data_IF_584396328587
#
_entry.id   IF_584396328587
#
_cell.length_a   1.000
_cell.length_b   1.000
_cell.length_c   1.000
_cell.angle_alpha   90.00
_cell.angle_beta   90.00
_cell.angle_gamma   90.00
#
_symmetry.space_group_name_H-M   'P 1'
#
loop_
_entity.id
_entity.type
_entity.pdbx_description
1 polymer ?
#
# COMPACT_ATOMS: atom_id res chain seq x y z
N UNK A 1 2.97 21.86 -12.51
CA UNK A 1 3.15 20.55 -12.69
C UNK A 1 4.55 19.54 -13.86
N UNK A 2 5.15 19.17 -12.83
CA UNK A 2 6.20 18.60 -12.74
C UNK A 2 6.27 18.45 -14.40
N UNK A 3 6.99 18.99 -15.64
CA UNK A 3 7.28 18.13 -16.66
C UNK A 3 8.38 17.06 -16.85
N UNK A 4 8.98 16.78 -15.55
CA UNK A 4 10.02 15.57 -15.65
C UNK A 4 10.39 14.42 -14.51
N UNK A 5 10.26 13.31 -14.55
CA UNK A 5 10.89 12.45 -13.86
C UNK A 5 11.50 12.96 -12.70
N UNK A 6 11.57 13.18 -11.19
CA UNK A 6 11.87 13.19 -10.34
C UNK A 6 11.79 12.69 -9.37
N UNK A 7 13.13 12.67 -8.06
CA UNK A 7 12.63 12.12 -6.77
C UNK A 7 11.77 11.39 -6.80
N UNK A 8 10.57 12.34 -6.06
CA UNK A 8 9.01 11.87 -5.62
C UNK A 8 8.24 11.38 -5.99
N UNK A 9 8.72 11.05 -7.40
CA UNK A 9 7.67 10.51 -8.68
C UNK A 9 8.63 8.37 -7.90
N UNK A 10 9.60 8.42 -7.94
CA UNK A 10 9.94 7.17 -8.02
C UNK A 10 9.63 6.89 -6.43
N UNK A 11 9.72 7.78 -5.14
CA UNK A 11 9.19 7.99 -4.09
C UNK A 11 7.94 6.88 -3.86
N UNK A 12 6.74 7.61 -4.42
CA UNK A 12 5.59 7.54 -4.49
C UNK A 12 5.52 6.22 -5.07
N UNK A 13 6.09 5.79 -6.53
CA UNK A 13 6.37 4.63 -7.20
C UNK A 13 6.55 3.57 -6.27
N UNK A 14 7.69 3.09 -5.84
CA UNK A 14 8.50 2.51 -4.78
C UNK A 14 7.26 1.93 -3.82
N UNK A 15 6.58 3.20 -2.91
CA UNK A 15 5.51 2.99 -2.03
C UNK A 15 4.56 1.81 -3.12
N UNK A 16 4.13 2.43 -3.73
CA UNK A 16 2.87 0.89 -5.10
C UNK A 16 4.18 -0.07 -4.86
N UNK A 17 4.93 -0.75 -5.51
CA UNK A 17 5.76 -1.52 -5.39
C UNK A 17 5.52 -2.32 -3.81
N UNK A 18 5.43 -1.72 -2.98
CA UNK A 18 5.71 -2.12 -1.52
C UNK A 18 4.36 -3.03 -1.45
N UNK A 19 3.10 -1.74 -1.89
CA UNK A 19 1.83 -2.45 -1.28
C UNK A 19 1.47 -3.58 -2.44
N UNK A 20 1.91 -3.62 -3.85
CA UNK A 20 1.85 -4.79 -4.91
C UNK A 20 2.28 -5.96 -4.06
N UNK A 21 3.73 -5.92 -3.68
CA UNK A 21 4.13 -7.10 -2.86
C UNK A 21 3.24 -7.71 -1.46
N UNK A 22 2.79 -6.85 -0.99
CA UNK A 22 1.81 -7.27 0.62
C UNK A 22 0.84 -7.60 -0.20
N UNK A 23 -0.02 -7.41 -1.39
CA UNK A 23 -1.13 -7.84 -2.00
C UNK A 23 -0.74 -9.19 -2.25
N UNK A 24 0.48 -9.36 -2.75
CA UNK A 24 1.07 -11.02 -3.46
C UNK A 24 1.37 -11.95 -2.38
N UNK A 25 1.48 -11.21 -1.20
CA UNK A 25 2.04 -12.09 0.09
C UNK A 25 0.76 -12.44 0.91
N UNK A 26 -0.43 -11.51 0.68
CA UNK A 26 -1.90 -12.06 0.91
C UNK A 26 -2.57 -13.03 0.33
N UNK A 27 -2.49 -13.11 -1.59
CA UNK A 27 -2.98 -14.27 -1.94
C UNK A 27 -1.89 -15.18 -1.40
N UNK A 28 -0.82 -15.72 -1.61
CA UNK A 28 -0.01 -16.31 -1.42
C UNK A 28 -0.42 -17.72 0.15
N UNK A 29 -0.63 -16.33 1.26
CA UNK A 29 -1.59 -16.57 2.36
C UNK A 29 -2.44 -17.32 2.42
N UNK A 30 -3.33 -16.76 1.53
CA UNK A 30 -4.68 -17.50 1.21
C UNK A 30 -4.54 -18.48 0.67
N UNK A 31 -3.73 -19.30 -0.60
CA UNK A 31 -3.38 -20.35 -0.98
C UNK A 31 -2.90 -21.52 -0.24
N UNK A 32 -1.89 -20.99 0.57
CA UNK A 32 -1.43 -21.90 1.51
C UNK A 32 -2.42 -22.55 2.60
N UNK A 33 -3.91 -21.61 2.83
CA UNK A 33 -4.66 -21.89 3.43
C UNK A 33 -5.82 -22.34 2.80
N UNK A 34 -5.31 -23.42 1.66
CA UNK A 34 -6.70 -24.44 0.61
C UNK A 34 -7.50 -22.79 -0.12
N UNK A 35 -7.73 -21.79 0.05
CA UNK A 35 -8.25 -20.91 -0.65
C UNK A 35 -8.33 -20.88 -2.42
N UNK A 36 -9.37 -20.71 -3.11
CA UNK A 36 -9.05 -21.29 -4.64
C UNK A 36 -8.82 -19.02 -5.09
N UNK A 37 -7.47 -18.86 -4.94
CA UNK A 37 -7.29 -17.93 -5.21
C UNK A 37 -7.44 -17.21 -6.55
N UNK A 38 -7.33 -17.77 -7.12
CA UNK A 38 -7.31 -18.08 -8.82
C UNK A 38 -8.73 -17.05 -9.26
N UNK A 39 -9.26 -17.60 -8.74
CA UNK A 39 -10.95 -16.67 -8.79
C UNK A 39 -10.79 -15.41 -8.53
N UNK A 40 -10.45 -14.99 -7.21
CA UNK A 40 -10.32 -14.17 -6.79
C UNK A 40 -9.30 -13.15 -7.16
N UNK A 41 -8.13 -13.87 -7.64
CA UNK A 41 -7.27 -13.03 -8.23
C UNK A 41 -7.79 -12.15 -9.51
N UNK A 42 -8.39 -12.95 -10.51
CA UNK A 42 -9.12 -12.93 -12.04
C UNK A 42 -9.60 -11.75 -11.55
N UNK A 43 -11.06 -11.82 -10.77
CA UNK A 43 -11.91 -10.90 -10.62
C UNK A 43 -11.88 -9.66 -9.79
N UNK A 44 -10.28 -9.32 -9.31
CA UNK A 44 -9.68 -8.16 -9.10
C UNK A 44 -9.07 -7.87 -10.41
N UNK A 45 -8.03 -8.91 -10.78
CA UNK A 45 -7.46 -8.02 -11.82
C UNK A 45 -8.39 -7.45 -13.35
N UNK A 46 -9.14 -8.32 -13.61
CA UNK A 46 -10.25 -7.81 -14.93
C UNK A 46 -10.84 -6.61 -14.43
N UNK A 47 -11.11 -6.19 -13.14
CA UNK A 47 -11.85 -5.30 -12.71
C UNK A 47 -10.80 -3.79 -12.53
N UNK A 48 -9.74 -3.81 -12.14
CA UNK A 48 -8.89 -3.04 -11.35
C UNK A 48 -7.65 -3.06 -11.90
N UNK A 49 -6.92 -3.67 -13.10
CA UNK A 49 -5.56 -3.63 -13.73
C UNK A 49 -4.96 -4.70 -13.03
N UNK A 50 -4.05 -5.19 -13.82
CA UNK A 50 -2.99 -6.42 -13.12
C UNK A 50 -1.58 -5.66 -12.60
N UNK A 51 -1.34 -5.90 -11.43
CA UNK A 51 -0.06 -5.12 -10.76
C UNK A 51 1.11 -5.16 -12.24
N UNK A 52 1.96 -4.45 -11.83
CA UNK A 52 3.15 -4.26 -12.53
C UNK A 52 4.11 -3.59 -11.83
N UNK A 53 5.69 -4.23 -12.58
CA UNK A 53 6.71 -4.68 -10.95
C UNK A 53 7.39 -3.73 -12.41
N UNK A 54 7.19 -3.36 -13.38
CA UNK A 54 8.76 -2.72 -14.56
C UNK A 54 9.29 -1.77 -13.59
N UNK A 55 10.23 -0.89 -14.17
CA UNK A 55 10.74 0.06 -14.03
C UNK A 55 9.87 1.44 -14.37
N UNK A 56 10.07 2.55 -13.75
CA UNK A 56 9.17 3.57 -13.55
C UNK A 56 9.67 4.18 -15.19
N UNK A 57 10.67 4.41 -15.37
CA UNK A 57 10.83 4.90 -16.81
C UNK A 57 10.65 4.25 -18.27
N UNK A 58 10.07 2.94 -18.05
CA UNK A 58 9.67 2.05 -19.25
C UNK A 58 8.19 2.05 -18.90
N UNK A 59 7.36 2.80 -17.91
CA UNK A 59 5.90 2.53 -18.01
C UNK A 59 4.56 3.63 -17.76
N UNK A 60 5.83 4.49 -17.05
CA UNK A 60 4.67 5.96 -16.96
C UNK A 60 4.60 6.66 -18.31
N UNK A 61 3.31 7.70 -18.15
CA UNK A 61 2.94 8.61 -19.34
C UNK A 61 3.32 9.61 -18.73
N UNK A 62 4.74 10.11 -19.36
CA UNK A 62 5.81 11.30 -19.06
C UNK A 62 4.46 12.45 -19.67
N UNK A 63 3.53 12.31 -20.49
CA UNK A 63 2.42 13.84 -20.74
C UNK A 63 1.73 13.73 -19.41
N UNK A 64 1.19 12.82 -18.54
CA UNK A 64 0.47 12.85 -16.99
C UNK A 64 0.90 12.15 -16.24
N UNK A 65 2.42 12.45 -15.98
CA UNK A 65 2.82 11.57 -14.77
C UNK A 65 2.08 11.50 -13.55
N UNK A 66 1.44 12.35 -12.82
CA UNK A 66 0.50 11.85 -11.63
C UNK A 66 -0.59 11.95 -11.80
N UNK A 67 -1.08 12.15 -12.56
CA UNK A 67 -2.56 11.05 -13.17
C UNK A 67 -1.83 9.49 -13.63
N UNK A 68 -0.77 9.43 -13.92
CA UNK A 68 -0.73 7.95 -13.66
C UNK A 68 -0.52 7.37 -12.74
N UNK A 69 0.51 8.02 -11.82
CA UNK A 69 0.65 7.34 -10.45
C UNK A 69 -0.22 7.55 -9.35
N UNK A 70 -1.48 8.10 -9.70
CA UNK A 70 -2.65 8.00 -8.99
C UNK A 70 -3.77 6.98 -9.57
N UNK A 71 -3.51 6.58 -10.57
CA UNK A 71 -4.25 5.62 -11.75
C UNK A 71 -3.31 4.50 -10.95
N UNK A 72 -2.29 4.51 -10.55
CA UNK A 72 -1.54 2.78 -10.02
C UNK A 72 -2.27 2.97 -8.80
N UNK A 73 -1.86 4.13 -8.05
CA UNK A 73 -2.12 3.77 -6.28
C UNK A 73 -3.81 3.96 -6.62
N UNK A 74 -4.73 4.18 -7.50
CA UNK A 74 -6.17 3.49 -7.30
C UNK A 74 -6.12 1.98 -7.91
N UNK A 75 -5.44 1.49 -8.55
CA UNK A 75 -5.61 0.18 -9.03
C UNK A 75 -5.34 -0.47 -7.69
N UNK A 76 -3.95 -0.44 -7.63
CA UNK A 76 -3.35 -1.35 -6.24
C UNK A 76 -4.51 -1.31 -4.98
N UNK A 77 -5.06 -0.04 -4.77
CA UNK A 77 -5.80 0.20 -3.34
C UNK A 77 -7.34 -0.79 -3.27
N UNK A 78 -8.11 -0.49 -4.78
CA UNK A 78 -9.40 -1.07 -5.32
C UNK A 78 -8.94 -3.00 -5.00
N UNK A 79 -7.43 -2.98 -5.95
CA UNK A 79 -7.71 -4.73 -6.04
C UNK A 79 -7.32 -5.36 -4.39
N UNK A 80 -6.71 -4.51 -3.79
CA UNK A 80 -6.36 -4.84 -1.89
C UNK A 80 -7.65 -4.97 -1.23
N UNK A 81 -8.33 -4.31 -1.18
CA UNK A 81 -9.62 -4.08 -0.50
C UNK A 81 -10.16 -5.53 -0.85
N UNK A 82 -10.55 -5.67 -3.04
CA UNK A 82 -11.03 -6.26 -3.48
C UNK A 82 -10.54 -8.07 -2.86
N UNK A 83 -9.74 -8.25 -2.97
CA UNK A 83 -8.72 -9.23 -2.33
C UNK A 83 -9.15 -9.28 -1.17
N UNK A 84 -8.88 -8.73 -0.28
CA UNK A 84 -9.26 -9.35 1.38
C UNK A 84 -10.75 -9.30 1.42
N UNK A 85 -11.39 -8.24 1.14
CA UNK A 85 -12.74 -8.59 1.35
C UNK A 85 -13.15 -10.13 0.84
N UNK A 86 -12.51 -10.49 -0.59
CA UNK A 86 -13.07 -11.90 -0.67
C UNK A 86 -12.69 -12.71 0.22
N UNK A 87 -11.36 -12.70 0.43
CA UNK A 87 -10.85 -13.60 1.15
C UNK A 87 -10.97 -14.20 2.74
N UNK A 88 -11.99 -12.51 3.14
CA UNK A 88 -12.06 -13.05 4.37
C UNK A 88 -13.55 -13.25 4.84
N UNK A 89 -14.46 -13.73 3.25
CA UNK A 89 -15.71 -14.52 2.84
C UNK A 89 -15.55 -15.72 3.37
N UNK A 90 -13.97 -16.28 3.35
CA UNK A 90 -13.81 -17.99 3.24
C UNK A 90 -13.26 -18.37 4.75
N UNK A 91 -13.78 -17.83 5.58
CA UNK A 91 -13.39 -18.33 7.07
C UNK A 91 -11.87 -17.94 7.16
N UNK A 92 -11.37 -16.93 6.98
CA UNK A 92 -10.09 -16.42 7.39
C UNK A 92 -10.50 -15.23 8.20
N UNK A 93 -9.42 -15.02 9.64
CA UNK A 93 -10.13 -14.08 10.49
C UNK A 93 -9.17 -13.11 9.86
N UNK A 94 -9.15 -11.74 10.11
CA UNK A 94 -8.75 -10.11 10.10
C UNK A 94 -7.26 -10.59 10.47
N UNK A 95 -7.05 -10.93 11.71
CA UNK A 95 -5.92 -10.94 12.86
C UNK A 95 -5.09 -12.04 11.71
N UNK A 96 -5.24 -12.85 10.40
CA UNK A 96 -4.49 -14.13 9.91
C UNK A 96 -3.98 -13.26 8.96
N UNK A 97 -4.73 -11.74 8.45
CA UNK A 97 -4.11 -11.00 7.56
C UNK A 97 -3.25 -9.77 7.80
N UNK A 98 -3.41 -9.59 8.76
CA UNK A 98 -2.66 -8.40 10.16
C UNK A 98 -1.09 -8.90 10.21
N UNK A 99 -0.98 -10.44 10.38
CA UNK A 99 0.01 -11.33 10.61
C UNK A 99 0.81 -11.09 9.26
N UNK A 100 0.12 -11.06 8.31
CA UNK A 100 0.38 -11.35 6.73
C UNK A 100 1.68 -9.45 6.60
N UNK A 101 0.63 -8.60 7.18
CA UNK A 101 1.11 -7.17 7.08
C UNK A 101 2.34 -7.07 8.21
N UNK A 102 1.92 -7.21 9.19
CA UNK A 102 3.59 -7.09 10.39
C UNK A 102 4.35 -8.18 10.16
N UNK A 103 4.58 -9.11 9.16
CA UNK A 103 5.90 -10.10 8.42
C UNK A 103 6.41 -9.35 7.88
N UNK A 104 5.71 -8.36 6.37
CA UNK A 104 6.28 -7.54 5.72
C UNK A 104 7.12 -6.36 6.16
N UNK A 105 6.54 -5.67 7.16
CA UNK A 105 7.29 -5.20 8.21
C UNK A 105 8.35 -5.16 9.17
N UNK A 106 8.28 -6.59 9.38
CA UNK A 106 9.78 -7.13 9.67
C UNK A 106 10.93 -7.36 8.58
N UNK A 107 10.61 -7.09 7.51
CA UNK A 107 11.24 -7.32 6.92
C UNK A 107 11.50 -6.78 6.12
N UNK A 108 11.18 -5.61 5.92
CA UNK A 108 11.26 -4.06 5.67
C UNK A 108 12.33 -3.74 6.47
N UNK A 109 12.09 -3.98 7.73
CA UNK A 109 13.21 -3.63 8.74
C UNK A 109 14.40 -4.07 8.85
N UNK A 110 14.34 -5.69 9.15
CA UNK A 110 15.55 -6.35 8.72
C UNK A 110 15.85 -6.17 7.73
N UNK A 111 15.97 -5.25 6.28
CA UNK A 111 16.57 -4.99 5.32
C UNK A 111 17.41 -3.47 5.63
N UNK A 112 16.80 -2.48 6.72
CA UNK A 112 17.63 -1.37 6.52
C UNK A 112 19.03 -1.49 7.13
N UNK A 113 20.16 -1.44 6.43
CA UNK A 113 21.17 -1.52 7.55
C UNK A 113 21.53 -0.41 8.91
N UNK A 114 20.69 0.96 9.18
CA UNK A 114 21.15 1.33 10.34
C UNK A 114 20.41 1.13 11.35
N UNK A 115 20.31 -0.14 12.31
CA UNK A 115 18.76 -0.59 13.04
C UNK A 115 19.18 0.24 14.40
N UNK A 116 19.86 1.81 14.48
CA UNK A 116 20.02 2.62 15.93
C UNK A 116 19.05 3.66 15.44
N UNK A 117 17.93 3.35 14.49
CA UNK A 117 17.15 4.67 13.81
C UNK A 117 16.35 5.31 15.24
N UNK A 118 16.58 7.01 15.26
CA UNK A 118 15.77 7.45 16.11
C UNK A 118 14.50 7.62 15.81
N UNK A 119 13.53 8.33 16.72
CA UNK A 119 11.49 8.16 15.97
C UNK A 119 11.54 8.65 14.72
N UNK A 120 12.19 10.34 14.50
CA UNK A 120 12.18 10.26 13.23
C UNK A 120 12.81 9.80 11.96
N UNK A 121 13.56 8.92 12.22
CA UNK A 121 14.18 8.03 11.44
C UNK A 121 13.48 7.08 11.41
N UNK A 122 12.63 6.69 12.49
CA UNK A 122 11.54 5.29 12.18
C UNK A 122 10.19 5.74 11.50
N UNK A 123 9.51 6.84 11.84
CA UNK A 123 8.77 7.63 11.35
C UNK A 123 9.15 7.45 9.34
N UNK A 124 10.31 7.96 9.07
CA UNK A 124 10.57 8.26 8.02
C UNK A 124 10.43 6.94 7.25
N UNK A 125 11.19 6.02 7.79
CA UNK A 125 10.57 4.05 7.54
C UNK A 125 9.31 3.99 7.04
N UNK A 126 8.75 4.47 8.10
CA UNK A 126 7.18 3.68 8.01
C UNK A 126 6.28 4.62 6.65
N UNK A 127 7.02 6.12 6.49
CA UNK A 127 6.30 7.11 5.82
C UNK A 127 6.88 6.29 4.43
N UNK A 128 7.87 6.03 3.82
CA UNK A 128 9.09 5.29 2.48
C UNK A 128 7.78 3.95 2.53
N UNK A 129 7.37 3.62 3.20
CA UNK A 129 6.57 2.20 2.76
C UNK A 129 5.45 1.74 2.62
N UNK A 130 4.69 2.77 3.56
CA UNK A 130 3.25 2.96 3.19
C UNK A 130 2.16 4.18 1.66
N UNK A 131 1.74 3.41 1.41
CA UNK A 131 0.94 4.54 0.35
C UNK A 131 -0.23 4.87 0.85
N UNK A 132 0.02 6.27 1.23
CA UNK A 132 -1.06 7.30 1.54
C UNK A 132 -1.53 8.23 0.52
N UNK A 133 -2.05 7.60 -0.62
CA UNK A 133 -1.88 9.02 -1.03
C UNK A 133 -0.92 9.29 -1.91
N UNK A 134 -1.02 10.44 -2.98
CA UNK A 134 -0.07 11.79 -3.38
C UNK A 134 0.10 12.72 -2.35
N UNK A 135 1.75 13.09 -2.06
CA UNK A 135 2.18 14.13 -1.68
C UNK A 135 1.46 15.23 -1.50
N UNK A 136 1.13 15.34 -2.41
CA UNK A 136 -0.28 16.63 -2.60
C UNK A 136 -1.32 16.42 -1.97
N UNK A 137 -1.66 15.37 -1.91
CA UNK A 137 -3.33 15.24 -0.72
C UNK A 137 -2.63 15.64 0.59
N UNK A 138 -1.49 15.57 1.26
CA UNK A 138 -1.28 16.46 2.52
C UNK A 138 -2.15 15.95 3.95
N UNK A 139 -2.17 14.31 3.75
CA UNK A 139 -3.24 13.68 4.65
C UNK A 139 -2.59 13.17 6.27
N UNK A 140 -1.30 13.52 6.22
CA UNK A 140 -0.78 13.37 7.39
C UNK A 140 -0.23 14.82 7.63
N UNK A 141 0.11 15.19 9.10
CA UNK A 141 0.43 16.60 9.65
C UNK A 141 1.50 15.82 10.69
N UNK A 142 2.39 16.17 10.95
CA UNK A 142 3.29 16.08 11.97
C UNK A 142 2.99 17.41 12.87
N UNK A 143 2.86 17.17 14.11
CA UNK A 143 2.61 17.90 15.18
C UNK A 143 4.00 17.89 16.18
N UNK A 144 4.96 17.04 16.26
CA UNK A 144 6.15 16.85 17.23
C UNK A 144 6.60 15.67 16.32
N UNK A 145 7.78 16.44 16.22
CA UNK A 145 9.28 15.64 15.84
C UNK A 145 10.59 15.45 16.76
N UNK A 146 10.94 14.74 16.87
CA UNK A 146 12.29 14.51 17.48
C UNK A 146 12.96 13.04 17.45
N UNK A 147 14.24 13.03 17.97
CA UNK A 147 14.99 11.81 17.97
C UNK A 147 14.29 11.35 18.95
N UNK A 148 13.58 11.77 19.86
CA UNK A 148 12.93 10.23 21.14
C UNK A 148 11.44 9.88 20.96
N UNK A 149 10.98 11.60 19.71
CA UNK A 149 9.52 10.78 19.66
C UNK A 149 8.47 11.53 18.26
N UNK A 150 7.85 10.99 17.70
CA UNK A 150 7.23 11.85 16.52
C UNK A 150 5.08 11.70 16.67
N UNK A 151 5.10 12.69 16.75
CA UNK A 151 3.60 12.64 16.80
C UNK A 151 2.81 13.47 15.31
N UNK A 152 1.98 12.49 15.19
CA UNK A 152 1.34 13.11 13.47
C UNK A 152 0.15 12.32 13.68
N UNK A 153 -0.93 13.52 12.50
CA UNK A 153 -2.31 13.34 12.92
C UNK A 153 -2.86 12.91 11.42
N UNK A 154 -3.32 11.89 11.08
CA UNK A 154 -4.22 11.76 10.02
C UNK A 154 -5.21 12.26 9.92
N UNK A 155 -5.42 13.30 9.01
CA UNK A 155 -6.61 14.36 8.77
C UNK A 155 -7.48 13.44 7.91
N UNK A 156 -7.21 12.72 6.91
CA UNK A 156 -8.56 12.49 5.81
C UNK A 156 -8.09 10.76 5.73
N UNK A 157 -8.96 9.94 6.01
CA UNK A 157 -8.71 8.33 5.47
C UNK A 157 -8.88 8.63 3.63
N UNK A 158 -7.99 8.30 3.04
CA UNK A 158 -7.68 8.10 1.79
C UNK A 158 -8.09 7.11 1.35
N UNK A 159 -8.50 5.57 2.33
CA UNK A 159 -8.43 4.05 1.55
C UNK A 159 -10.12 4.00 2.16
N UNK A 160 -10.98 4.81 2.67
CA UNK A 160 -12.42 4.56 2.80
C UNK A 160 -12.98 4.40 1.82
N UNK A 161 -12.68 4.94 0.69
CA UNK A 161 -13.83 5.25 -0.68
C UNK A 161 -13.28 3.91 -1.68
N UNK A 162 -11.96 3.10 -1.93
CA UNK A 162 -11.39 1.78 -2.24
C UNK A 162 -12.45 0.16 -1.15
N UNK A 163 -12.38 0.46 -0.26
CA UNK A 163 -13.18 -0.49 0.90
C UNK A 163 -14.72 -0.57 0.37
N UNK A 164 -15.21 0.58 0.70
CA UNK A 164 -17.03 1.17 0.30
C UNK A 164 -17.34 0.63 -0.80
N UNK A 165 -16.52 0.83 -2.09
CA UNK A 165 -16.60 0.48 -3.45
C UNK A 165 -16.77 -1.27 -3.56
N UNK A 166 -16.10 -2.26 -2.46
CA UNK A 166 -16.01 -3.80 -3.01
C UNK A 166 -16.86 -3.74 -1.70
N UNK A 167 -18.07 -2.82 -1.10
CA UNK A 167 -18.41 -3.70 0.06
C UNK A 167 -17.78 -4.10 1.31
N UNK A 168 -16.23 -3.63 1.56
CA UNK A 168 -15.32 -4.29 2.70
C UNK A 168 -15.63 -3.01 4.03
N UNK A 169 -15.10 -3.30 5.15
CA UNK A 169 -15.18 -2.14 6.24
C UNK A 169 -13.90 -1.98 6.84
N UNK A 170 -13.46 -0.50 6.37
CA UNK A 170 -12.20 0.04 6.51
C UNK A 170 -12.32 -0.34 8.24
N UNK A 171 -12.97 0.64 8.65
CA UNK A 171 -12.41 0.50 10.14
C UNK A 171 -12.66 -0.95 10.52
N UNK A 172 -12.68 -2.14 10.00
CA UNK A 172 -12.05 -3.32 10.77
C UNK A 172 -11.32 -4.04 10.00
N UNK A 173 -10.97 -3.79 8.84
CA UNK A 173 -9.62 -4.39 7.56
C UNK A 173 -8.91 -3.73 7.48
N UNK A 174 -9.46 -2.67 7.04
CA UNK A 174 -8.08 -1.47 7.13
C UNK A 174 -7.12 -1.28 8.31
N UNK A 175 -5.70 -1.61 8.56
CA UNK A 175 -5.01 -1.66 9.97
C UNK A 175 -3.90 -0.57 9.22
#
# INVERSE_FOLDING_TARGET
MSAFLGPIHYWVYNKILVGENIQKEVLEFAKNRGINVDSIKSKAYEKYGEPDYSNLEDVIDEGNIHGWLQGRIDSLEYRLASIVTDILKENIKIEEIKEVFKSNGKEVFENIEDKSLSADGLFKVIFDNLVEGMPCDRVNLVEEESDEKVVWITTTCVHKRFWDAVGGDVNNYYI
#
